data_IF_910139062577
#
_entry.id   IF_910139062577
#
_cell.length_a   1.000
_cell.length_b   1.000
_cell.length_c   1.000
_cell.angle_alpha   90.00
_cell.angle_beta   90.00
_cell.angle_gamma   90.00
#
_symmetry.space_group_name_H-M   'P 1'
#
loop_
_entity.id
_entity.type
_entity.pdbx_description
1 polymer ?
#
# COMPACT_ATOMS: atom_id res chain seq x y z
N UNK A 1 7.86 6.19 19.72
CA UNK A 1 6.34 5.93 18.80
C UNK A 1 6.56 7.13 17.84
N UNK A 2 6.68 8.76 17.61
CA UNK A 2 6.78 9.71 17.06
C UNK A 2 7.59 9.03 16.00
N UNK A 3 8.56 8.60 16.06
CA UNK A 3 9.47 8.11 14.71
C UNK A 3 8.84 7.42 13.54
N UNK A 4 8.09 6.13 14.66
CA UNK A 4 7.75 5.15 13.71
C UNK A 4 6.35 5.35 13.22
N UNK A 5 5.59 6.46 13.71
CA UNK A 5 4.00 7.14 13.29
C UNK A 5 5.08 8.10 11.57
N UNK A 6 5.99 8.82 12.06
CA UNK A 6 6.93 9.01 10.62
C UNK A 6 7.27 8.57 9.91
N UNK A 7 7.59 7.03 10.30
CA UNK A 7 7.85 6.13 9.19
C UNK A 7 6.56 5.30 8.16
N UNK A 8 5.21 5.15 9.21
CA UNK A 8 4.12 4.99 8.50
C UNK A 8 3.90 6.23 7.71
N UNK A 9 3.59 7.34 7.58
CA UNK A 9 3.47 8.21 6.81
C UNK A 9 4.18 8.38 5.29
N UNK A 10 5.81 8.40 5.71
CA UNK A 10 6.50 7.95 4.30
C UNK A 10 5.92 7.08 3.67
N UNK A 11 5.80 5.64 4.47
CA UNK A 11 5.60 4.50 3.50
C UNK A 11 4.04 3.77 3.07
N UNK A 12 3.00 5.20 3.45
CA UNK A 12 1.79 5.76 2.97
C UNK A 12 2.22 6.13 1.34
N UNK A 13 2.96 7.05 1.52
CA UNK A 13 3.43 7.40 0.40
C UNK A 13 4.39 6.70 -0.71
N UNK A 14 4.74 5.75 -0.35
CA UNK A 14 5.50 4.99 -1.38
C UNK A 14 4.98 3.91 -1.89
N UNK A 15 3.63 3.36 -0.92
CA UNK A 15 2.82 2.53 -1.12
C UNK A 15 1.58 2.79 -2.39
N UNK A 16 1.45 4.31 -2.08
CA UNK A 16 0.52 4.78 -2.96
C UNK A 16 1.07 5.35 -4.75
N UNK A 17 2.40 5.12 -4.44
CA UNK A 17 3.21 5.93 -6.12
C UNK A 17 3.35 4.50 -6.46
N UNK A 18 3.79 3.37 -6.07
CA UNK A 18 4.18 1.86 -5.96
C UNK A 18 2.91 1.19 -6.74
N UNK A 19 1.66 1.53 -6.07
CA UNK A 19 0.02 1.03 -6.36
C UNK A 19 0.01 1.73 -7.61
N UNK A 20 -0.04 3.41 -8.00
CA UNK A 20 -0.21 3.90 -9.29
C UNK A 20 0.62 3.17 -10.53
N UNK A 21 1.90 3.44 -9.86
CA UNK A 21 2.82 2.90 -10.83
C UNK A 21 2.36 1.90 -11.97
N UNK A 22 1.94 0.50 -10.40
CA UNK A 22 1.51 -0.64 -10.87
C UNK A 22 0.58 -0.65 -11.98
N UNK A 23 -0.70 0.23 -11.37
CA UNK A 23 -2.29 0.26 -12.06
C UNK A 23 -2.07 1.03 -13.34
N UNK A 24 -1.05 1.86 -14.10
CA UNK A 24 -0.45 2.60 -14.75
C UNK A 24 0.14 1.31 -15.88
N UNK A 25 0.55 0.98 -15.19
CA UNK A 25 1.25 -0.43 -16.69
C UNK A 25 0.10 -1.68 -16.44
N UNK A 26 -0.68 -2.26 -15.88
CA UNK A 26 -1.33 -3.05 -15.92
C UNK A 26 -2.48 -1.91 -16.98
N UNK A 27 -2.78 -1.20 -17.27
CA UNK A 27 -3.77 -0.54 -18.50
C UNK A 27 -2.88 -0.41 -19.35
N UNK A 28 -1.54 0.07 -19.72
CA UNK A 28 -0.73 0.30 -20.53
C UNK A 28 -0.82 -1.33 -20.95
N UNK A 29 -0.85 -2.62 -20.23
CA UNK A 29 -0.57 -3.66 -21.07
C UNK A 29 -1.78 -4.47 -21.45
N UNK A 30 -3.02 -4.20 -21.17
CA UNK A 30 -3.77 -4.31 -21.70
C UNK A 30 -4.07 -3.41 -22.76
N UNK A 31 -4.02 -2.21 -22.69
CA UNK A 31 -3.87 -1.46 -24.61
C UNK A 31 -2.91 -2.29 -25.26
N UNK A 32 -2.03 -2.76 -25.27
CA UNK A 32 -0.87 -3.18 -25.96
C UNK A 32 -1.49 -4.76 -26.54
N UNK A 33 -1.74 -5.61 -25.33
CA UNK A 33 -2.53 -6.77 -25.35
C UNK A 33 -3.88 -6.71 -26.78
N UNK A 34 -4.89 -5.49 -26.54
CA UNK A 34 -6.02 -5.33 -27.11
C UNK A 34 -5.71 -4.78 -28.47
N UNK A 35 -4.48 -4.05 -28.98
CA UNK A 35 -3.89 -3.86 -30.05
C UNK A 35 -4.30 -4.74 -31.13
N UNK A 36 -4.98 -4.33 -32.44
CA UNK A 36 -5.47 -4.93 -33.02
C UNK A 36 -4.31 -5.94 -34.24
N UNK A 37 -4.58 -6.96 -34.79
CA UNK A 37 -3.66 -7.55 -35.36
C UNK A 37 -2.84 -6.73 -36.88
N UNK A 38 -4.22 -5.92 -37.55
CA UNK A 38 -3.99 -5.11 -38.57
C UNK A 38 -3.27 -3.70 -38.34
N UNK A 39 -2.63 -2.98 -36.93
CA UNK A 39 -2.37 -2.34 -36.45
C UNK A 39 -0.48 -2.20 -37.60
N UNK A 40 -0.34 -1.06 -37.89
CA UNK A 40 0.75 -0.65 -38.99
C UNK A 40 2.02 -1.54 -38.04
N UNK A 41 1.97 -1.50 -36.93
CA UNK A 41 2.65 -1.28 -35.79
C UNK A 41 3.03 -2.56 -35.63
N UNK A 42 2.38 -3.71 -35.70
CA UNK A 42 2.11 -5.04 -35.44
C UNK A 42 2.46 -5.68 -36.45
N UNK A 43 1.86 -5.19 -38.08
CA UNK A 43 1.84 -5.86 -38.87
C UNK A 43 3.52 -5.72 -39.61
N UNK A 44 4.26 -4.72 -39.61
CA UNK A 44 5.37 -4.99 -39.83
C UNK A 44 6.71 -5.27 -38.95
N UNK A 45 5.77 -5.40 -37.07
CA UNK A 45 6.78 -5.81 -36.42
C UNK A 45 5.67 -7.09 -35.23
N UNK A 46 5.83 -8.50 -35.66
CA UNK A 46 4.61 -8.82 -35.20
C UNK A 46 5.19 -9.33 -33.77
N UNK A 47 6.34 -9.94 -33.44
CA UNK A 47 7.51 -10.13 -32.41
C UNK A 47 7.00 -8.71 -31.31
N UNK A 48 6.85 -7.69 -31.45
CA UNK A 48 6.88 -6.54 -30.74
C UNK A 48 5.84 -6.79 -29.49
N UNK A 49 4.86 -6.57 -30.03
CA UNK A 49 3.62 -7.06 -29.13
C UNK A 49 3.88 -7.91 -28.21
N UNK A 50 4.11 -9.35 -28.12
CA UNK A 50 4.44 -10.43 -27.16
C UNK A 50 5.33 -9.72 -26.24
N UNK A 51 6.68 -9.33 -26.99
CA UNK A 51 7.99 -8.51 -26.10
C UNK A 51 7.29 -7.56 -25.33
N UNK A 52 6.98 -6.70 -25.43
CA UNK A 52 6.18 -5.55 -25.02
C UNK A 52 5.33 -5.96 -23.81
N UNK A 53 4.11 -6.73 -23.95
CA UNK A 53 3.33 -6.94 -23.06
C UNK A 53 4.56 -7.74 -22.17
N UNK A 54 5.35 -8.97 -22.45
CA UNK A 54 6.58 -9.83 -21.54
C UNK A 54 7.61 -8.60 -20.77
N UNK A 55 7.57 -7.53 -21.23
CA UNK A 55 8.82 -6.85 -20.80
C UNK A 55 7.28 -5.76 -19.41
N UNK A 56 6.46 -5.73 -20.07
CA UNK A 56 5.50 -4.76 -18.78
C UNK A 56 4.79 -6.18 -17.94
N UNK A 57 4.86 -7.00 -17.86
CA UNK A 57 4.55 -7.99 -17.03
C UNK A 57 5.39 -8.67 -16.31
N UNK A 58 7.12 -7.78 -16.52
CA UNK A 58 8.11 -8.36 -15.63
C UNK A 58 8.37 -6.70 -14.58
N UNK A 59 8.19 -6.00 -15.35
CA UNK A 59 7.94 -4.77 -14.24
C UNK A 59 6.72 -4.64 -13.38
N UNK A 60 5.63 -5.08 -13.78
CA UNK A 60 4.33 -5.50 -12.83
C UNK A 60 5.07 -6.36 -11.53
N UNK A 61 5.83 -7.36 -12.23
CA UNK A 61 5.93 -8.49 -11.22
C UNK A 61 6.71 -7.57 -10.01
N UNK A 62 7.78 -6.86 -10.39
CA UNK A 62 9.07 -6.21 -10.01
C UNK A 62 8.11 -4.92 -8.89
N UNK A 63 7.45 -4.97 -8.91
CA UNK A 63 6.38 -3.16 -8.49
C UNK A 63 5.46 -4.45 -7.09
N UNK A 64 5.08 -5.29 -7.77
CA UNK A 64 4.39 -6.18 -6.94
C UNK A 64 5.41 -6.77 -5.56
N UNK A 65 6.98 -7.18 -5.80
CA UNK A 65 7.33 -7.69 -5.04
C UNK A 65 8.03 -6.49 -4.00
N UNK A 66 8.31 -5.51 -4.81
CA UNK A 66 8.21 -4.04 -3.94
C UNK A 66 7.33 -3.85 -2.95
N UNK A 67 5.95 -4.43 -3.12
CA UNK A 67 4.78 -3.64 -2.64
C UNK A 67 4.90 -4.97 -1.64
N UNK A 68 5.21 -6.37 -1.37
CA UNK A 68 5.25 -6.99 -0.44
C UNK A 68 6.28 -6.68 0.66
N UNK A 69 7.72 -5.84 0.34
CA UNK A 69 8.22 -5.22 1.29
C UNK A 69 7.67 -4.03 2.12
N UNK A 70 7.20 -3.65 1.08
CA UNK A 70 6.55 -2.41 2.19
C UNK A 70 5.21 -2.78 3.00
N UNK A 71 4.89 -3.91 2.78
CA UNK A 71 3.84 -4.43 3.78
C UNK A 71 4.72 -5.10 5.10
N UNK A 72 5.52 -5.93 4.48
CA UNK A 72 6.70 -6.61 5.77
C UNK A 72 7.07 -5.45 6.16
N UNK A 73 7.12 -4.18 6.37
CA UNK A 73 7.66 -2.76 7.16
C UNK A 73 6.58 -2.20 7.35
N UNK A 74 5.42 -2.54 6.58
CA UNK A 74 4.28 -2.10 7.52
C UNK A 74 3.72 -2.98 8.92
N UNK A 75 3.61 -4.24 8.59
CA UNK A 75 3.67 -5.51 9.75
C UNK A 75 4.54 -4.88 10.79
N UNK A 76 5.51 -4.72 10.36
CA UNK A 76 6.93 -4.61 11.87
C UNK A 76 6.85 -3.38 12.22
N UNK A 77 6.53 -2.17 12.21
CA UNK A 77 6.14 -0.46 12.52
C UNK A 77 4.98 -0.85 13.20
N UNK A 78 3.70 -1.39 12.81
CA UNK A 78 2.98 -1.66 13.79
C UNK A 78 2.89 -2.75 15.22
N UNK A 79 3.68 -3.69 14.83
CA UNK A 79 4.03 -4.20 15.63
C UNK A 79 4.86 -3.56 16.95
N UNK A 80 6.05 -2.52 16.34
CA UNK A 80 6.70 -1.85 17.24
C UNK A 80 5.41 -0.64 18.26
N UNK A 81 4.78 -0.24 17.50
CA UNK A 81 3.93 0.56 18.13
C UNK A 81 2.79 -0.17 18.93
N UNK A 82 2.92 -1.52 18.83
CA UNK A 82 2.03 -2.64 20.04
C UNK A 82 2.76 -2.64 20.92
N UNK A 83 3.98 -3.31 20.37
CA UNK A 83 5.20 -3.60 21.89
C UNK A 83 5.14 -1.65 22.96
N UNK A 84 5.47 -0.74 21.74
CA UNK A 84 5.16 0.04 22.97
C UNK A 84 3.90 0.87 23.42
N UNK A 85 3.30 0.31 23.32
CA UNK A 85 1.30 0.23 24.20
C UNK A 85 1.17 -0.68 25.01
N UNK A 86 2.28 -1.82 25.28
CA UNK A 86 2.18 -2.83 26.15
C UNK A 86 3.31 -2.48 27.33
N UNK A 87 4.31 -1.60 27.23
CA UNK A 87 5.03 -1.31 27.97
C UNK A 87 5.25 -0.53 28.69
N UNK A 88 4.89 0.96 28.36
CA UNK A 88 4.98 2.19 28.08
C UNK A 88 3.27 2.50 29.20
N UNK A 89 2.86 2.39 30.55
CA UNK A 89 2.18 2.48 31.39
C UNK A 89 1.64 3.86 31.46
N UNK A 90 2.53 4.78 31.14
CA UNK A 90 2.06 6.10 31.51
C UNK A 90 1.36 7.33 30.84
N UNK A 91 0.58 6.52 29.68
CA UNK A 91 -0.57 7.00 29.12
C UNK A 91 -1.74 7.13 29.44
N UNK A 92 -2.60 8.06 29.68
CA UNK A 92 -4.03 8.47 29.66
C UNK A 92 -4.70 6.82 28.72
N UNK A 93 -5.82 6.64 29.73
CA UNK A 93 -6.92 5.97 28.63
C UNK A 93 -7.16 5.79 27.77
N UNK A 94 -7.62 7.10 27.19
CA UNK A 94 -7.79 7.55 25.82
C UNK A 94 -6.88 7.53 24.59
N UNK A 95 -5.68 8.04 25.05
CA UNK A 95 -4.52 7.84 24.42
C UNK A 95 -3.90 6.34 23.82
N UNK A 96 -4.50 5.48 24.82
CA UNK A 96 -4.37 4.02 24.99
C UNK A 96 -4.74 3.37 23.86
N UNK A 97 -6.60 3.31 24.34
CA UNK A 97 -7.90 3.65 23.36
C UNK A 97 -7.51 3.74 22.20
N UNK A 98 -7.00 4.87 21.49
CA UNK A 98 -6.90 5.49 20.58
C UNK A 98 -5.77 4.81 19.46
N UNK A 99 -4.52 4.44 20.15
CA UNK A 99 -3.56 3.84 19.79
C UNK A 99 -3.90 2.34 19.10
N UNK A 100 -4.83 1.71 19.83
CA UNK A 100 -5.71 0.46 19.45
C UNK A 100 -6.24 0.42 18.29
N UNK A 101 -7.05 1.40 18.34
CA UNK A 101 -7.56 1.84 17.26
C UNK A 101 -7.14 2.07 15.61
N UNK A 102 -5.99 2.86 15.71
CA UNK A 102 -5.17 2.83 15.21
C UNK A 102 -4.21 1.48 14.44
N UNK A 103 -3.74 1.03 15.24
CA UNK A 103 -2.83 -0.09 14.88
C UNK A 103 -4.21 -1.45 13.88
N UNK A 104 -5.12 -1.66 14.75
CA UNK A 104 -6.28 -2.62 14.22
C UNK A 104 -6.56 -2.12 12.71
N UNK A 105 -6.53 -0.39 12.31
CA UNK A 105 -6.49 -0.20 10.75
C UNK A 105 -6.04 -0.46 10.37
N UNK A 106 -4.43 -0.32 11.06
CA UNK A 106 -3.54 -0.94 10.36
C UNK A 106 -3.04 -2.18 9.97
N UNK A 107 -3.24 -3.24 10.63
CA UNK A 107 -3.45 -4.42 10.57
C UNK A 107 -4.94 -5.00 9.43
N UNK A 108 -6.11 -4.17 9.43
CA UNK A 108 -6.90 -4.61 8.07
C UNK A 108 -6.37 -3.85 7.53
N UNK A 109 -5.93 -3.34 7.22
CA UNK A 109 -5.17 -2.53 5.64
C UNK A 109 -4.38 -2.99 5.08
N UNK A 110 -3.19 -3.54 6.07
CA UNK A 110 -2.03 -4.72 5.65
C UNK A 110 -3.08 -5.90 4.95
N UNK A 111 -3.24 -6.73 5.94
CA UNK A 111 -4.66 -7.63 5.27
C UNK A 111 -5.19 -7.87 4.18
N UNK A 112 -6.06 -6.77 3.83
CA UNK A 112 -6.62 -6.35 2.58
C UNK A 112 -5.63 -6.43 1.42
N UNK A 113 -4.51 -5.85 1.60
CA UNK A 113 -3.07 -5.56 0.65
C UNK A 113 -2.38 -7.27 0.21
N UNK A 114 -2.49 -7.95 1.12
CA UNK A 114 -1.94 -9.12 1.30
C UNK A 114 -2.92 -10.35 0.44
N UNK A 115 -4.32 -10.26 0.93
CA UNK A 115 -5.32 -10.91 0.35
C UNK A 115 -5.57 -10.46 -1.11
N UNK A 116 -5.35 -9.13 -1.60
CA UNK A 116 -5.15 -9.05 -2.82
C UNK A 116 -4.19 -9.08 -3.76
N UNK A 117 -3.11 -9.17 -3.47
CA UNK A 117 -1.62 -9.63 -4.22
C UNK A 117 -2.19 -11.25 -4.02
N UNK A 118 -2.34 -12.11 -3.30
CA UNK A 118 -2.44 -13.69 -3.15
C UNK A 118 -3.58 -13.96 -3.82
N UNK A 119 -4.27 -13.13 -4.47
CA UNK A 119 -5.57 -13.68 -5.26
C UNK A 119 -5.18 -14.06 -6.51
N UNK A 120 -3.60 -13.32 -6.95
CA UNK A 120 -3.28 -14.05 -8.68
C UNK A 120 -4.00 -13.28 -9.88
N UNK A 121 -5.35 -12.10 -9.18
CA UNK A 121 -5.96 -11.41 -10.04
C UNK A 121 -4.98 -9.89 -10.44
N UNK A 122 -3.63 -9.97 -9.97
CA UNK A 122 -3.05 -8.42 -10.24
C UNK A 122 -2.99 -8.08 -11.56
N UNK A 123 -2.82 -8.99 -12.52
CA UNK A 123 -2.67 -8.57 -13.71
C UNK A 123 -3.67 -8.32 -14.94
N UNK A 124 -5.02 -8.62 -14.23
CA UNK A 124 -6.47 -8.76 -14.98
C UNK A 124 -7.41 -7.48 -13.68
N UNK A 125 -6.79 -6.57 -12.70
CA UNK A 125 -7.37 -5.99 -12.08
C UNK A 125 -6.71 -5.08 -11.25
N UNK A 126 -7.13 -3.39 -11.60
CA UNK A 126 -6.61 -2.25 -10.64
C UNK A 126 -6.66 -2.63 -8.90
N UNK A 127 -5.29 -2.67 -8.42
CA UNK A 127 -5.35 -2.41 -6.44
C UNK A 127 -5.83 -1.26 -6.38
N UNK A 128 -6.94 -1.26 -5.39
CA UNK A 128 -7.74 -0.02 -4.97
C UNK A 128 -6.66 0.63 -3.78
N UNK A 129 -6.27 1.69 -3.85
CA UNK A 129 -5.75 2.33 -2.84
C UNK A 129 -6.48 2.50 -1.73
N UNK A 130 -5.73 2.37 -0.63
CA UNK A 130 -6.49 2.44 0.89
C UNK A 130 -5.39 3.53 1.65
N UNK A 131 -6.09 4.74 2.28
CA UNK A 131 -5.01 5.42 3.51
C UNK A 131 -4.96 4.75 4.32
N UNK A 132 -3.65 5.04 4.87
CA UNK A 132 -3.10 4.01 6.10
C UNK A 132 -3.88 5.27 7.23
N UNK A 133 -3.78 6.36 7.07
CA UNK A 133 -4.39 7.58 8.15
C UNK A 133 -5.67 7.86 7.98
N UNK A 134 -6.46 7.63 6.94
CA UNK A 134 -7.98 8.44 6.54
C UNK A 134 -8.63 7.53 5.88
N UNK A 135 -8.66 5.94 6.11
CA UNK A 135 -9.80 4.82 5.99
C UNK A 135 -11.06 5.50 5.95
N UNK A 136 -11.28 5.62 7.26
CA UNK A 136 -13.14 6.20 7.92
C UNK A 136 -12.98 7.25 8.67
N UNK A 137 -13.84 8.12 8.69
CA UNK A 137 -13.64 9.33 10.03
C UNK A 137 -13.57 8.89 10.97
N UNK A 138 -14.01 7.82 11.45
CA UNK A 138 -13.15 7.21 13.33
C UNK A 138 -11.97 7.03 13.15
N UNK A 139 -11.25 6.66 12.60
CA UNK A 139 -9.96 6.24 12.21
C UNK A 139 -9.16 7.76 11.88
N UNK A 140 -9.31 8.34 11.59
CA UNK A 140 -9.01 10.00 10.94
C UNK A 140 -9.40 10.98 12.53
N UNK A 141 -10.23 10.56 13.11
CA UNK A 141 -10.42 11.56 14.45
C UNK A 141 -9.66 10.93 15.48
N UNK A 142 -8.82 9.64 15.62
CA UNK A 142 -8.28 9.13 16.17
C UNK A 142 -6.86 9.56 15.92
N UNK A 143 -6.12 9.39 14.74
CA UNK A 143 -5.09 10.09 14.52
C UNK A 143 -4.71 11.15 14.77
N UNK A 144 -5.65 12.11 14.48
CA UNK A 144 -5.26 13.20 14.94
C UNK A 144 -5.32 13.57 16.43
N UNK A 145 -5.80 13.06 17.16
CA UNK A 145 -5.86 12.97 18.71
C UNK A 145 -4.81 12.14 19.14
N UNK A 146 -4.14 11.15 18.50
CA UNK A 146 -2.98 10.75 18.65
C UNK A 146 -1.61 11.39 18.36
N UNK A 147 -1.57 12.26 16.88
CA UNK A 147 -1.11 13.17 17.11
C UNK A 147 -0.97 14.65 18.16
N UNK A 148 -2.01 14.96 18.30
CA UNK A 148 -2.37 16.19 19.08
C UNK A 148 -1.39 15.82 20.38
N UNK A 149 -2.02 14.86 21.27
CA UNK A 149 -1.26 14.06 22.59
C UNK A 149 0.41 14.16 22.11
N UNK A 150 1.14 13.88 21.25
CA UNK A 150 2.19 13.22 20.84
C UNK A 150 3.54 14.53 20.59
N UNK A 151 1.91 15.70 20.24
CA UNK A 151 3.11 16.92 20.17
C UNK A 151 3.09 17.45 21.32
N UNK A 152 2.19 17.31 22.37
CA UNK A 152 1.90 17.48 23.72
C UNK A 152 2.94 17.04 24.65
N UNK A 153 3.77 16.12 24.17
CA UNK A 153 4.47 14.95 25.14
C UNK A 153 5.92 15.41 24.42
N UNK A 154 5.98 16.56 24.03
CA UNK A 154 7.72 17.30 23.61
C UNK A 154 7.59 18.48 24.28
#
# INVERSE_FOLDING_TARGET
MIKVISAIEKLEGELYETITHMNNLNEQRRAVDMMPPWSSLVKNNPEWKPLLVAKMDLQISESIDELKGYLDELEQDTAKLRCFSEFENNFSYTFQHDLLLFLDNLKEVHAGYVKALNSGKMLNFALKQISLFDSNPTVRSTIQRLKADLKLAL
#
